data_IF_957390477797
#
_entry.id   IF_957390477797
#
_cell.length_a   1.000
_cell.length_b   1.000
_cell.length_c   1.000
_cell.angle_alpha   90.00
_cell.angle_beta   90.00
_cell.angle_gamma   90.00
#
_symmetry.space_group_name_H-M   'P 1'
#
loop_
_entity.id
_entity.type
_entity.pdbx_description
1 polymer ?
#
# COMPACT_ATOMS: atom_id res chain seq x y z
N UNK A 1 -4.19 -4.50 2.77
CA UNK A 1 -4.11 -6.03 3.16
C UNK A 1 -3.60 -6.40 4.49
N UNK A 2 -2.37 -6.06 4.69
CA UNK A 2 -2.27 -6.95 6.24
C UNK A 2 -1.83 -5.32 6.95
N UNK A 3 -2.18 -5.62 8.75
CA UNK A 3 -1.86 -4.12 9.53
C UNK A 3 -1.40 -5.07 10.75
N UNK A 4 -0.03 -4.29 10.98
CA UNK A 4 0.81 -4.89 12.28
C UNK A 4 0.92 -3.76 13.19
N UNK A 5 0.69 -4.48 14.27
CA UNK A 5 1.24 -3.40 15.52
C UNK A 5 2.58 -2.31 15.68
N UNK A 6 2.33 -1.12 15.84
CA UNK A 6 3.85 -0.02 15.90
C UNK A 6 4.66 -0.48 16.72
N UNK A 7 5.93 0.43 16.62
CA UNK A 7 6.77 0.01 17.88
C UNK A 7 6.60 1.51 18.73
N UNK A 8 7.17 1.05 19.87
CA UNK A 8 7.40 2.06 20.65
C UNK A 8 5.91 2.89 21.47
N UNK A 9 5.96 4.18 21.40
CA UNK A 9 4.68 5.38 21.73
C UNK A 9 2.99 4.56 20.85
N UNK A 10 4.02 3.60 19.74
CA UNK A 10 2.38 3.42 18.48
C UNK A 10 2.33 1.78 19.17
N UNK A 11 2.97 1.12 20.13
CA UNK A 11 2.74 -0.08 20.12
C UNK A 11 1.16 -0.85 20.40
N UNK A 12 0.74 0.30 20.75
CA UNK A 12 -0.96 -0.37 21.41
C UNK A 12 -1.80 0.07 19.73
N UNK A 13 -0.85 0.58 18.38
CA UNK A 13 -2.12 1.11 17.43
C UNK A 13 -1.43 0.05 16.54
N UNK A 14 -2.51 -0.09 15.43
CA UNK A 14 -2.07 -0.93 14.08
C UNK A 14 -1.37 0.33 13.12
N UNK A 15 -0.27 0.21 12.73
CA UNK A 15 -0.12 1.71 12.54
C UNK A 15 1.45 1.25 10.99
N UNK A 16 1.72 0.13 10.87
CA UNK A 16 2.16 -0.89 9.92
C UNK A 16 1.49 -1.31 8.74
N UNK A 17 1.06 -1.03 7.54
CA UNK A 17 0.47 -0.84 6.53
C UNK A 17 1.09 -2.03 5.35
N UNK A 18 0.70 -3.41 5.41
CA UNK A 18 1.09 -4.14 3.90
C UNK A 18 0.02 -3.49 3.00
N UNK A 19 0.59 -3.24 1.52
CA UNK A 19 -0.22 -1.86 0.79
C UNK A 19 -0.53 -3.36 -0.14
N UNK A 20 -1.01 -2.98 -1.03
CA UNK A 20 -1.80 -3.53 -2.54
C UNK A 20 -1.90 -3.03 -3.59
N UNK A 21 -2.30 -3.27 -4.43
CA UNK A 21 -2.82 -3.13 -5.88
C UNK A 21 -3.34 -4.27 -6.99
N UNK A 22 -4.41 -3.80 -7.12
CA UNK A 22 -5.36 -4.78 -7.98
C UNK A 22 -4.48 -5.76 -9.36
N UNK A 23 -4.68 -6.99 -9.64
CA UNK A 23 -4.45 -7.52 -10.66
C UNK A 23 -5.07 -8.56 -11.29
N UNK A 24 -4.77 -9.17 -12.18
CA UNK A 24 -6.07 -10.32 -12.88
C UNK A 24 -5.65 -11.41 -12.28
N UNK A 25 -6.23 -12.55 -11.58
CA UNK A 25 -6.05 -14.01 -11.13
C UNK A 25 -6.95 -14.84 -12.26
N UNK A 26 -6.69 -15.94 -11.64
CA UNK A 26 -7.57 -16.64 -12.18
C UNK A 26 -8.91 -17.00 -11.86
N UNK A 27 -9.53 -16.92 -11.12
CA UNK A 27 -11.30 -16.06 -10.66
C UNK A 27 -11.28 -14.57 -10.73
N UNK A 28 -10.80 -13.83 -11.21
CA UNK A 28 -10.99 -12.49 -11.33
C UNK A 28 -10.08 -11.72 -10.72
N UNK A 29 -10.03 -10.34 -9.80
CA UNK A 29 -9.30 -9.23 -9.77
C UNK A 29 -8.64 -9.93 -8.01
N UNK A 30 -7.54 -9.92 -7.96
CA UNK A 30 -6.27 -10.18 -6.78
C UNK A 30 -5.73 -9.05 -6.56
N UNK A 31 -5.37 -8.76 -4.91
CA UNK A 31 -4.76 -7.69 -4.38
C UNK A 31 -3.30 -8.17 -4.09
N UNK A 32 -2.19 -7.99 -4.65
CA UNK A 32 -1.03 -8.28 -4.30
C UNK A 32 -0.03 -7.15 -3.90
N UNK A 33 0.65 -7.70 -2.96
CA UNK A 33 1.95 -6.81 -2.08
C UNK A 33 2.51 -5.89 -3.18
N UNK A 34 2.49 -4.53 -2.87
CA UNK A 34 3.70 -3.36 -3.46
C UNK A 34 4.31 -2.54 -2.50
N UNK A 35 4.47 -2.99 -1.44
CA UNK A 35 4.88 -2.12 0.27
C UNK A 35 4.53 -2.44 1.17
N UNK A 36 5.48 -1.55 2.42
CA UNK A 36 5.23 -1.47 3.96
C UNK A 36 4.99 -0.30 3.62
N UNK A 37 4.15 0.64 4.48
CA UNK A 37 3.91 2.09 4.73
C UNK A 37 3.83 2.08 6.47
N UNK A 38 4.58 2.43 7.34
CA UNK A 38 4.31 2.52 8.93
C UNK A 38 4.25 4.43 9.49
N UNK A 39 4.14 5.53 8.44
CA UNK A 39 4.48 6.46 8.56
C UNK A 39 3.47 7.92 7.76
N UNK A 40 3.26 8.61 7.89
CA UNK A 40 2.47 9.83 7.54
C UNK A 40 1.30 10.00 8.06
N UNK A 41 0.51 9.19 8.73
CA UNK A 41 -0.36 9.32 9.67
C UNK A 41 -0.30 10.70 10.95
N UNK A 42 -1.89 11.39 10.96
CA UNK A 42 -1.86 12.04 12.08
C UNK A 42 -2.77 11.55 13.34
N UNK A 43 -2.52 11.41 14.36
CA UNK A 43 -2.92 11.21 15.34
C UNK A 43 -4.46 10.48 15.50
N UNK A 44 -5.30 11.59 15.05
CA UNK A 44 -6.86 10.84 14.70
C UNK A 44 -6.96 9.93 13.71
N UNK A 45 -5.90 10.04 12.82
CA UNK A 45 -6.08 8.59 11.40
C UNK A 45 -5.42 7.81 11.88
N UNK A 46 -4.50 7.60 12.92
CA UNK A 46 -4.20 6.32 13.84
C UNK A 46 -5.26 5.71 14.44
N UNK A 47 -6.08 6.58 15.06
CA UNK A 47 -7.12 5.64 15.60
C UNK A 47 -8.10 5.42 15.24
N UNK A 48 -8.35 5.92 14.20
CA UNK A 48 -9.45 5.67 13.25
C UNK A 48 -9.33 4.15 12.53
N UNK A 49 -7.91 4.21 11.67
CA UNK A 49 -7.66 2.78 11.21
C UNK A 49 -7.53 1.96 11.90
N UNK A 50 -7.23 2.14 13.46
CA UNK A 50 -7.10 1.25 14.58
C UNK A 50 -8.42 0.08 14.72
N UNK A 51 -9.43 1.42 14.91
CA UNK A 51 -11.07 0.71 15.06
C UNK A 51 -11.31 0.14 13.33
N UNK A 52 -10.85 0.49 12.59
CA UNK A 52 -11.30 0.04 11.15
C UNK A 52 -10.30 -1.28 10.85
N UNK A 53 -9.18 -1.49 11.64
CA UNK A 53 -8.75 -3.08 11.43
C UNK A 53 -9.15 -3.72 12.46
N UNK A 54 -9.30 -3.60 13.64
CA UNK A 54 -10.16 -4.26 14.62
C UNK A 54 -11.35 -5.19 14.17
N UNK A 55 -12.62 -4.24 13.80
CA UNK A 55 -13.76 -4.50 13.03
C UNK A 55 -13.50 -5.42 11.96
N UNK A 56 -12.77 -5.00 11.38
CA UNK A 56 -12.19 -6.05 9.98
C UNK A 56 -11.61 -7.20 9.87
N UNK A 57 -10.68 -7.24 11.06
CA UNK A 57 -9.78 -8.39 10.95
C UNK A 57 -10.47 -9.37 10.39
N UNK A 58 -9.58 -10.13 9.42
CA UNK A 58 -10.13 -11.56 8.76
C UNK A 58 -9.51 -12.70 9.43
N UNK A 59 -8.24 -13.00 9.45
CA UNK A 59 -7.62 -13.45 9.86
C UNK A 59 -6.40 -12.70 10.76
N UNK A 60 -5.88 -13.94 11.61
CA UNK A 60 -4.73 -13.65 12.65
C UNK A 60 -3.30 -14.23 12.10
N UNK A 61 -2.05 -13.62 11.78
CA UNK A 61 -0.72 -14.45 11.87
C UNK A 61 0.35 -13.90 12.90
N UNK A 62 0.10 -14.26 14.12
CA UNK A 62 0.67 -13.99 15.38
C UNK A 62 0.43 -12.31 15.50
N UNK A 63 1.48 -11.70 15.53
CA UNK A 63 1.04 -9.59 15.36
C UNK A 63 0.17 -9.38 14.13
N UNK A 64 0.31 -10.11 13.39
CA UNK A 64 0.01 -9.75 11.56
C UNK A 64 -1.50 -10.08 11.76
N UNK A 65 -2.26 -8.95 10.99
CA UNK A 65 -3.76 -9.33 10.91
C UNK A 65 -4.38 -8.94 9.39
N UNK A 66 -5.06 -9.53 8.92
CA UNK A 66 -5.26 -9.89 7.42
C UNK A 66 -6.35 -8.84 8.01
N UNK A 67 -6.55 -8.00 6.97
CA UNK A 67 -7.57 -6.44 6.92
C UNK A 67 -8.28 -7.10 5.63
N UNK A 68 -9.91 -6.79 6.09
CA UNK A 68 -10.51 -6.79 4.48
C UNK A 68 -10.48 -6.05 3.46
N UNK A 69 -10.34 -6.45 2.15
CA UNK A 69 -9.55 -5.89 1.42
C UNK A 69 -10.56 -6.95 0.09
N UNK A 70 -11.83 -6.55 -0.26
CA UNK A 70 -12.38 -7.17 -1.53
C UNK A 70 -12.72 -5.93 -2.36
N UNK A 71 -13.41 -5.76 -3.51
CA UNK A 71 -13.66 -4.73 -4.50
C UNK A 71 -14.37 -3.54 -3.89
N UNK A 72 -15.80 -4.15 -2.81
CA UNK A 72 -16.30 -3.33 -2.33
C UNK A 72 -16.20 -3.43 -0.58
N UNK A 73 -15.24 -3.60 -0.25
CA UNK A 73 -15.31 -3.87 1.49
C UNK A 73 -13.49 -3.54 1.09
N UNK A 74 -13.44 -2.49 2.39
CA UNK A 74 -11.45 -2.42 2.50
C UNK A 74 -11.44 -0.57 2.37
N UNK A 75 -10.25 -0.80 3.01
CA UNK A 75 -9.27 0.73 3.17
C UNK A 75 -9.02 0.76 2.12
N UNK A 76 -8.86 2.15 1.37
CA UNK A 76 -7.78 2.62 0.19
C UNK A 76 -7.06 3.86 0.86
N UNK A 77 -6.18 3.62 0.65
CA UNK A 77 -5.12 4.35 1.06
C UNK A 77 -4.35 5.28 0.50
N UNK A 78 -4.19 6.30 -0.18
CA UNK A 78 -3.35 7.00 -0.96
C UNK A 78 -2.00 7.67 -0.07
N UNK A 79 -1.21 6.45 -1.38
CA UNK A 79 0.72 6.29 -0.73
C UNK A 79 1.34 7.51 -2.02
N UNK A 80 2.24 7.95 -1.14
CA UNK A 80 3.30 8.54 -1.60
C UNK A 80 5.15 8.42 -1.96
N UNK A 81 5.37 7.75 -2.97
CA UNK A 81 6.41 7.07 -2.73
C UNK A 81 7.14 7.45 -3.63
N UNK A 82 8.95 7.33 -3.53
CA UNK A 82 9.99 7.73 -4.03
C UNK A 82 10.16 7.05 -5.80
N UNK A 83 10.05 5.58 -5.26
CA UNK A 83 10.44 4.97 -6.70
C UNK A 83 9.93 4.16 -6.49
N UNK A 84 9.97 3.02 -7.52
CA UNK A 84 10.05 1.61 -7.82
C UNK A 84 10.88 0.44 -8.57
N UNK A 85 11.16 -0.47 -7.62
CA UNK A 85 11.87 -1.12 -8.33
C UNK A 85 11.37 -2.91 -8.09
N UNK A 86 11.82 -3.70 -8.99
CA UNK A 86 11.93 -5.07 -9.21
C UNK A 86 12.33 -6.07 -7.73
N UNK A 87 11.28 -7.05 -7.35
CA UNK A 87 11.21 -7.16 -6.03
C UNK A 87 10.84 -8.79 -6.46
N UNK A 88 11.89 -10.03 -5.86
CA UNK A 88 11.58 -10.90 -5.69
C UNK A 88 10.46 -11.25 -4.03
N UNK A 89 10.29 -10.54 -3.00
CA UNK A 89 10.10 -10.92 -1.91
C UNK A 89 8.29 -10.31 -2.12
N UNK A 90 7.96 -9.74 -3.00
CA UNK A 90 5.96 -9.48 -3.46
C UNK A 90 6.23 -10.29 -4.62
N UNK A 91 4.95 -11.04 -4.51
CA UNK A 91 4.08 -11.72 -5.44
C UNK A 91 3.80 -11.28 -6.74
N UNK A 92 4.04 -9.88 -6.33
CA UNK A 92 3.63 -8.47 -7.48
C UNK A 92 4.73 -8.46 -8.40
N UNK A 93 5.92 -8.81 -8.24
CA UNK A 93 6.94 -8.78 -8.47
C UNK A 93 7.97 -6.93 -8.24
N UNK A 94 7.00 -5.86 -7.87
CA UNK A 94 7.83 -4.84 -7.45
C UNK A 94 7.60 -4.10 -6.16
N UNK A 95 8.38 -3.61 -5.27
CA UNK A 95 8.52 -2.69 -4.23
C UNK A 95 8.29 -1.54 -4.52
N UNK A 96 7.60 -0.44 -3.51
CA UNK A 96 7.67 0.83 -3.72
C UNK A 96 9.18 1.29 -2.53
N UNK A 97 9.56 2.21 -3.30
CA UNK A 97 10.69 2.59 -2.39
C UNK A 97 10.25 4.37 -1.47
N UNK A 98 10.31 3.52 -0.24
CA UNK A 98 10.29 4.86 0.60
C UNK A 98 8.60 5.38 0.53
N UNK A 99 7.87 4.16 0.63
CA UNK A 99 6.43 4.50 1.13
C UNK A 99 6.05 5.19 2.09
N UNK A 100 5.19 6.16 1.82
CA UNK A 100 4.07 6.70 3.17
C UNK A 100 2.97 7.02 3.14
N UNK A 101 1.75 7.16 4.34
CA UNK A 101 0.83 7.85 3.54
C UNK A 101 0.75 9.14 3.62
N UNK A 102 -0.14 9.30 2.27
CA UNK A 102 -0.66 10.79 1.92
C UNK A 102 -1.83 10.98 2.19
N UNK A 103 -2.66 10.20 2.26
CA UNK A 103 -4.42 10.62 2.63
C UNK A 103 -5.07 9.09 2.82
N UNK A 104 -5.78 9.48 3.41
CA UNK A 104 -6.91 7.79 3.81
C UNK A 104 -8.12 8.00 2.83
N UNK A 105 -8.85 7.39 1.87
CA UNK A 105 -9.49 7.50 0.82
C UNK A 105 -11.07 6.64 1.75
N UNK A 106 -11.53 6.78 2.61
CA UNK A 106 -12.69 6.57 3.11
C UNK A 106 -13.49 6.40 2.39
N UNK A 107 -13.86 6.78 1.61
CA UNK A 107 -15.16 7.24 0.37
C UNK A 107 -15.11 6.73 -0.72
N UNK A 108 -13.99 6.02 -1.36
CA UNK A 108 -13.46 5.24 -2.41
C UNK A 108 -13.35 3.68 -2.20
N UNK A 109 -14.54 3.74 -2.75
CA UNK A 109 -14.11 2.00 -3.10
C UNK A 109 -13.13 1.06 -3.33
N UNK A 110 -12.58 -0.03 -2.58
CA UNK A 110 -11.53 -0.23 -3.22
C UNK A 110 -11.34 -1.14 -4.41
N UNK A 111 -12.25 -1.33 -5.15
CA UNK A 111 -11.87 -1.64 -6.65
C UNK A 111 -11.57 -0.98 -7.38
N UNK A 112 -11.86 0.39 -6.61
CA UNK A 112 -11.19 1.35 -7.38
C UNK A 112 -9.62 2.27 -7.25
N UNK A 113 -9.39 1.11 -6.44
CA UNK A 113 -7.60 1.51 -6.14
C UNK A 113 -7.00 1.19 -7.17
N UNK A 114 -5.32 1.53 -7.76
CA UNK A 114 -4.58 1.22 -8.63
C UNK A 114 -4.56 -0.19 -8.80
N UNK A 115 -3.97 -0.39 -10.04
CA UNK A 115 -3.82 -1.60 -10.58
C UNK A 115 -2.23 -1.81 -10.79
N UNK A 116 -1.69 -3.39 -10.84
CA UNK A 116 -0.35 -3.51 -10.86
C UNK A 116 -0.15 -3.10 -11.97
N UNK A 117 -0.82 -3.34 -13.29
CA UNK A 117 0.03 -3.35 -14.96
C UNK A 117 0.06 -1.61 -14.41
N UNK A 118 -0.40 -1.06 -13.78
CA UNK A 118 -0.66 1.12 -13.82
C UNK A 118 1.38 0.89 -13.29
N UNK A 119 1.28 0.21 -11.92
CA UNK A 119 2.69 0.47 -11.55
C UNK A 119 4.01 -0.16 -12.47
N UNK A 120 3.74 -1.24 -13.39
CA UNK A 120 4.66 -2.05 -14.23
C UNK A 120 4.62 -0.61 -15.43
N UNK A 121 3.87 0.19 -15.93
CA UNK A 121 4.59 0.43 -16.92
C UNK A 121 4.88 1.82 -16.11
N UNK A 122 4.86 2.18 -14.99
CA UNK A 122 5.94 3.57 -14.66
C UNK A 122 6.99 2.82 -13.90
N UNK A 123 7.44 1.47 -13.95
CA UNK A 123 8.60 0.92 -13.50
C UNK A 123 9.20 0.98 -14.66
N UNK A 124 8.56 0.27 -15.96
CA UNK A 124 8.96 0.54 -17.47
C UNK A 124 9.67 1.86 -18.05
N UNK A 125 9.38 3.21 -17.84
CA UNK A 125 9.50 4.41 -17.85
C UNK A 125 10.92 4.03 -16.97
N UNK A 126 10.99 4.16 -15.97
CA UNK A 126 11.91 4.65 -14.98
C UNK A 126 13.26 3.73 -15.72
N UNK A 127 13.24 2.43 -15.46
CA UNK A 127 14.43 1.59 -16.61
C UNK A 127 14.75 2.16 -17.87
N UNK A 128 13.61 2.68 -18.93
CA UNK A 128 14.05 3.24 -19.84
C UNK A 128 14.97 4.51 -19.40
N UNK A 129 14.55 5.21 -18.39
CA UNK A 129 15.07 6.58 -18.72
C UNK A 129 16.42 6.25 -17.53
N UNK A 130 17.16 5.44 -17.46
CA UNK A 130 18.34 5.44 -16.59
C UNK A 130 19.36 5.52 -17.37
N UNK A 131 19.39 5.82 -19.13
CA UNK A 131 20.66 6.20 -19.56
C UNK A 131 20.42 8.09 -19.43
N UNK A 132 19.37 8.66 -19.38
CA UNK A 132 19.04 9.89 -19.29
C UNK A 132 18.94 10.63 -17.69
N UNK A 133 19.62 11.91 -17.54
CA UNK A 133 19.66 12.53 -16.73
C UNK A 133 18.15 13.08 -16.16
N UNK A 134 18.21 11.89 -14.94
CA UNK A 134 16.18 11.75 -14.31
C UNK A 134 16.43 13.15 -13.43
N UNK A 135 15.62 14.07 -13.65
CA UNK A 135 15.46 15.74 -13.13
C UNK A 135 15.22 15.02 -11.55
N UNK A 136 15.81 15.81 -10.84
CA UNK A 136 16.07 15.70 -9.28
C UNK A 136 14.35 15.81 -8.34
N UNK A 137 13.63 16.96 -9.37
CA UNK A 137 12.37 17.19 -8.59
C UNK A 137 10.95 16.60 -9.15
N UNK A 138 11.55 15.10 -9.92
CA UNK A 138 10.49 14.23 -9.97
C UNK A 138 9.19 14.28 -8.87
N UNK A 139 9.97 14.29 -7.57
CA UNK A 139 9.18 13.85 -6.13
C UNK A 139 8.76 12.48 -6.08
N UNK A 140 7.59 12.42 -5.22
CA UNK A 140 7.59 11.50 -4.83
C UNK A 140 5.87 11.29 -5.49
N UNK A 141 5.98 9.97 -6.18
CA UNK A 141 4.44 9.42 -6.79
C UNK A 141 3.57 9.14 -6.04
N UNK A 142 2.31 9.09 -6.72
CA UNK A 142 0.81 9.01 -5.90
C UNK A 142 0.53 8.05 -6.24
N UNK A 143 -0.08 7.18 -5.31
CA UNK A 143 -1.16 5.95 -5.72
C UNK A 143 -2.27 6.11 -4.77
N UNK A 144 -3.72 5.62 -5.57
CA UNK A 144 -5.00 5.73 -4.45
C UNK A 144 -5.47 4.89 -4.69
#
# INVERSE_FOLDING_TARGET
MYAQRGHGKRSSYYSDYTLGVWTKGEDGDVLVPVGKAYFGFTDEELIRIDRFVRRNTVERFGPVREVVHETNQGLVIEVAFEGLQRSTRHKSGLAMRFPRINRLRWNKPPGEADRLETLERMLEKIEIGRGATVVANQGDRILS
#
